data_IF_575662075735
#
_entry.id   IF_575662075735
#
_cell.length_a   1.000
_cell.length_b   1.000
_cell.length_c   1.000
_cell.angle_alpha   90.00
_cell.angle_beta   90.00
_cell.angle_gamma   90.00
#
_symmetry.space_group_name_H-M   'P 1'
#
loop_
_entity.id
_entity.type
_entity.pdbx_description
1 polymer ?
#
# COMPACT_ATOMS: atom_id res chain seq x y z
N UNK A 1 0.05 -20.47 -3.74
CA UNK A 1 0.97 -21.01 -4.01
C UNK A 1 0.96 -21.19 -5.43
N UNK A 2 2.57 -21.13 -6.13
CA UNK A 2 2.44 -21.45 -7.70
C UNK A 2 2.61 -22.91 -7.90
N UNK A 3 1.89 -23.21 -9.12
CA UNK A 3 1.42 -24.70 -9.23
C UNK A 3 2.34 -24.76 -10.69
N UNK A 4 2.98 -26.60 -10.96
CA UNK A 4 3.45 -26.44 -12.40
C UNK A 4 2.47 -26.52 -13.18
N UNK A 5 1.10 -26.29 -12.85
CA UNK A 5 0.25 -26.25 -13.97
C UNK A 5 0.41 -24.34 -14.74
N UNK A 6 1.64 -23.29 -14.55
CA UNK A 6 1.52 -22.23 -14.80
C UNK A 6 0.75 -21.29 -13.81
N UNK A 7 0.06 -21.54 -13.47
CA UNK A 7 -0.76 -20.28 -12.82
C UNK A 7 -1.31 -20.76 -11.32
N UNK A 8 -1.89 -20.08 -10.46
CA UNK A 8 -2.35 -20.00 -9.34
C UNK A 8 -2.93 -18.95 -9.14
N UNK A 9 -4.00 -18.89 -8.03
CA UNK A 9 -5.22 -18.14 -7.59
C UNK A 9 -5.50 -18.15 -5.48
N UNK A 10 -5.85 -16.91 -5.60
CA UNK A 10 -5.82 -16.81 -4.06
C UNK A 10 -7.03 -15.74 -3.85
N UNK A 11 -7.87 -16.15 -2.95
CA UNK A 11 -8.96 -14.88 -2.44
C UNK A 11 -8.78 -14.65 -1.36
N UNK A 12 -9.52 -13.29 -0.89
CA UNK A 12 -8.54 -12.32 0.03
C UNK A 12 -9.01 -12.64 1.17
N UNK A 13 -8.92 -14.04 1.86
CA UNK A 13 -8.99 -14.65 2.66
C UNK A 13 -7.38 -15.54 3.24
N UNK A 14 -7.05 -15.49 1.77
CA UNK A 14 -5.85 -16.17 1.78
C UNK A 14 -4.92 -15.75 2.29
N UNK A 15 -4.90 -14.12 1.55
CA UNK A 15 -3.60 -13.27 1.93
C UNK A 15 -3.81 -12.96 3.45
N UNK A 16 -2.13 -12.63 3.54
CA UNK A 16 -2.25 -12.14 5.45
C UNK A 16 -2.50 -10.35 5.10
N UNK A 17 -3.52 -10.21 6.45
CA UNK A 17 -3.49 -8.69 6.63
C UNK A 17 -3.01 -8.14 7.64
N UNK A 18 -2.28 -7.53 7.00
CA UNK A 18 -1.26 -6.34 8.22
C UNK A 18 -1.98 -5.71 8.76
N UNK A 19 -3.54 -5.24 8.96
CA UNK A 19 -4.05 -4.25 9.66
C UNK A 19 -4.46 -5.43 10.35
N UNK A 20 -4.55 -6.72 10.80
CA UNK A 20 -5.25 -7.46 11.55
C UNK A 20 -5.20 -6.95 13.22
N UNK A 21 -3.77 -6.84 13.70
CA UNK A 21 -3.89 -6.51 15.14
C UNK A 21 -4.54 -4.77 15.36
N UNK A 22 -4.84 -4.38 13.98
CA UNK A 22 -4.91 -2.70 14.12
C UNK A 22 -6.57 -2.10 13.79
N UNK A 23 -7.76 -2.93 14.41
CA UNK A 23 -8.69 -2.94 14.34
C UNK A 23 -8.88 -1.23 14.53
N UNK A 24 -10.04 -0.80 13.50
CA UNK A 24 -10.18 0.74 12.95
C UNK A 24 -9.48 0.84 11.83
N UNK A 25 -8.56 0.56 11.68
CA UNK A 25 -7.58 1.23 10.25
C UNK A 25 -7.59 0.17 8.32
N UNK A 26 -9.04 -0.29 8.72
CA UNK A 26 -9.08 -1.35 7.42
C UNK A 26 -8.09 -2.70 7.07
N UNK A 27 -7.86 -2.89 6.44
CA UNK A 27 -7.35 -4.10 5.62
C UNK A 27 -5.82 -3.57 4.60
N UNK A 28 -5.23 -4.59 4.80
CA UNK A 28 -3.76 -4.49 3.85
C UNK A 28 -3.85 -5.82 3.17
N UNK A 29 -3.91 -6.71 2.33
CA UNK A 29 -4.03 -8.14 1.87
C UNK A 29 -3.06 -7.77 1.43
N UNK A 30 -1.89 -8.99 1.59
CA UNK A 30 -0.80 -9.17 1.00
C UNK A 30 -1.17 -10.58 -0.09
N UNK A 31 -0.65 -10.35 -1.61
CA UNK A 31 -0.89 -11.81 -2.09
C UNK A 31 0.08 -12.35 -2.53
N UNK A 32 1.43 -11.93 -2.73
CA UNK A 32 2.76 -12.33 -3.32
C UNK A 32 2.76 -13.81 -2.76
N UNK A 33 2.64 -13.92 -1.11
CA UNK A 33 3.26 -15.09 -0.86
C UNK A 33 2.21 -16.45 -1.16
N UNK A 34 0.40 -15.65 -0.74
CA UNK A 34 -0.54 -16.48 -1.08
C UNK A 34 -0.55 -17.01 -2.45
N UNK A 35 0.05 -16.14 -3.48
CA UNK A 35 0.02 -16.85 -4.83
C UNK A 35 1.75 -17.02 -5.28
N UNK A 36 2.57 -17.07 -4.47
CA UNK A 36 3.29 -17.83 -4.47
C UNK A 36 4.17 -16.93 -5.77
N UNK A 37 4.03 -15.50 -5.83
CA UNK A 37 4.29 -15.07 -7.01
C UNK A 37 5.91 -14.47 -7.04
N UNK A 38 6.32 -14.80 -8.24
CA UNK A 38 8.25 -14.50 -8.08
C UNK A 38 8.75 -13.13 -8.19
N UNK A 39 8.14 -12.47 -8.83
CA UNK A 39 8.49 -11.53 -9.50
C UNK A 39 7.59 -10.17 -8.97
N UNK A 40 6.72 -10.21 -9.25
CA UNK A 40 5.73 -9.48 -8.86
C UNK A 40 4.58 -8.95 -7.55
N UNK A 41 4.93 -8.29 -6.78
CA UNK A 41 4.17 -8.13 -5.36
C UNK A 41 2.72 -7.13 -5.59
N UNK A 42 1.98 -7.47 -4.39
CA UNK A 42 0.78 -6.18 -4.95
C UNK A 42 -0.20 -6.40 -3.62
N UNK A 43 -0.27 -5.52 -3.24
CA UNK A 43 -1.56 -5.58 -1.92
C UNK A 43 -2.73 -5.00 -2.20
N UNK A 44 -4.25 -5.60 -1.76
CA UNK A 44 -5.06 -4.62 -1.79
C UNK A 44 -5.13 -3.69 -0.19
N UNK A 45 -5.57 -2.87 -0.61
CA UNK A 45 -5.62 -2.08 0.50
C UNK A 45 -7.21 -1.32 1.39
N UNK A 46 -7.77 -1.65 1.97
CA UNK A 46 -9.03 -0.72 2.11
C UNK A 46 -8.91 0.31 3.23
N UNK A 47 -9.59 1.29 3.42
CA UNK A 47 -8.66 2.37 4.43
C UNK A 47 -10.37 3.19 4.76
N UNK A 48 -10.37 3.26 5.90
CA UNK A 48 -11.71 4.03 6.71
C UNK A 48 -11.67 5.21 6.23
N UNK A 49 -12.69 5.66 6.55
CA UNK A 49 -12.45 7.50 6.91
C UNK A 49 -11.67 8.15 8.07
N UNK A 50 -11.16 8.82 7.62
CA UNK A 50 -10.03 9.37 8.82
C UNK A 50 -9.09 8.45 8.71
N UNK A 51 -8.35 7.80 8.17
CA UNK A 51 -7.35 6.34 8.92
C UNK A 51 -6.21 6.69 7.65
N UNK A 52 -4.95 6.56 7.91
CA UNK A 52 -3.80 6.71 7.56
C UNK A 52 -2.58 7.31 8.03
N UNK A 53 -1.78 7.54 7.67
CA UNK A 53 -0.35 8.32 7.92
C UNK A 53 -0.56 9.95 8.70
N UNK A 54 -1.47 10.59 8.09
CA UNK A 54 -1.35 11.95 9.16
C UNK A 54 -1.21 11.83 10.25
N UNK A 55 -0.41 13.01 10.76
CA UNK A 55 0.22 12.70 12.12
C UNK A 55 0.97 11.49 12.36
N UNK A 56 1.76 10.98 11.91
CA UNK A 56 2.53 9.55 11.67
C UNK A 56 4.20 9.48 11.15
N UNK A 57 4.89 8.72 11.04
CA UNK A 57 5.79 8.32 10.50
C UNK A 57 5.82 8.60 8.36
N UNK A 58 6.80 8.30 7.65
CA UNK A 58 6.56 8.05 6.40
C UNK A 58 7.70 6.99 6.48
N UNK A 59 7.51 6.41 5.29
CA UNK A 59 8.74 5.39 5.05
C UNK A 59 9.34 5.19 3.32
N UNK A 60 10.30 4.96 2.72
CA UNK A 60 10.87 4.47 1.74
C UNK A 60 10.91 3.14 1.62
N UNK A 61 11.05 2.86 0.73
CA UNK A 61 11.80 1.49 0.37
C UNK A 61 12.85 1.56 -1.03
N UNK A 62 14.07 1.83 -0.91
CA UNK A 62 15.28 1.76 -1.41
C UNK A 62 15.63 0.79 -2.42
N UNK A 63 15.70 1.20 -3.86
CA UNK A 63 15.27 0.42 -4.55
C UNK A 63 14.27 -0.66 -4.94
N UNK A 64 13.19 -0.27 -4.61
CA UNK A 64 11.76 -0.85 -4.98
C UNK A 64 10.94 0.03 -5.19
N UNK A 65 10.74 0.37 -6.48
CA UNK A 65 9.45 1.22 -7.02
C UNK A 65 8.54 0.80 -6.60
N UNK A 66 7.54 1.71 -6.24
CA UNK A 66 5.76 1.23 -5.97
C UNK A 66 4.70 1.84 -7.21
N UNK A 67 4.19 1.43 -7.10
CA UNK A 67 2.68 2.04 -8.08
C UNK A 67 1.74 1.64 -7.26
N UNK A 68 0.62 3.01 -6.83
CA UNK A 68 -0.39 3.00 -6.40
C UNK A 68 -1.14 2.86 -7.12
N UNK A 69 -2.79 2.35 -6.97
CA UNK A 69 -3.55 2.77 -8.04
C UNK A 69 -5.08 2.59 -7.43
N UNK A 70 -5.70 3.82 -7.77
CA UNK A 70 -7.16 4.27 -6.51
C UNK A 70 -8.18 3.22 -7.05
N UNK A 71 -8.98 2.48 -6.42
CA UNK A 71 -9.85 1.24 -6.53
C UNK A 71 -11.40 2.44 -6.65
N UNK A 72 -11.12 2.98 -5.33
CA UNK A 72 -12.74 3.76 -4.69
C UNK A 72 -12.17 4.72 -4.13
N UNK A 73 -13.23 5.87 -3.48
CA UNK A 73 -12.91 6.74 -3.05
C UNK A 73 -11.84 7.61 -3.43
N UNK A 74 -11.29 8.42 -2.28
CA UNK A 74 -9.88 9.56 -2.53
C UNK A 74 -8.64 9.63 -1.59
N UNK A 75 -7.86 9.54 -1.83
CA UNK A 75 -6.93 9.34 -0.57
C UNK A 75 -5.87 10.90 -0.89
N UNK A 76 -5.50 10.76 0.29
CA UNK A 76 -4.40 11.96 0.08
C UNK A 76 -2.83 11.65 0.09
N UNK A 77 -1.93 12.29 -0.37
CA UNK A 77 -0.36 11.47 -0.27
C UNK A 77 0.29 12.36 -0.12
N UNK A 78 1.41 11.77 1.23
CA UNK A 78 2.94 12.91 0.88
C UNK A 78 3.87 12.15 0.88
N UNK A 79 4.40 12.92 -0.44
CA UNK A 79 5.73 12.73 -0.68
C UNK A 79 6.81 13.44 -0.70
N UNK A 80 8.10 13.28 -0.21
CA UNK A 80 8.63 14.15 0.17
C UNK A 80 7.36 15.37 0.79
N UNK A 81 7.63 16.55 0.42
CA UNK A 81 7.16 17.87 0.73
C UNK A 81 5.85 17.62 0.24
N UNK A 82 5.68 17.03 -0.75
CA UNK A 82 4.37 17.28 -1.97
C UNK A 82 3.54 16.63 -1.06
N UNK A 83 1.95 17.21 -1.04
CA UNK A 83 1.05 16.72 -0.87
C UNK A 83 -0.34 16.60 -1.59
N UNK A 84 -0.62 15.76 -2.16
CA UNK A 84 -1.55 16.07 -3.07
C UNK A 84 -3.01 14.78 -3.03
N UNK A 85 -4.01 14.81 -3.33
CA UNK A 85 -5.00 14.24 -3.91
C UNK A 85 -4.96 12.98 -4.50
N UNK A 86 -5.65 11.82 -4.56
CA UNK A 86 -5.85 11.33 -5.47
C UNK A 86 -7.00 10.52 -5.76
N UNK A 87 -8.00 11.08 -6.69
CA UNK A 87 -9.44 9.67 -6.87
C UNK A 87 -9.55 8.71 -7.11
N UNK A 88 -10.46 8.13 -7.97
CA UNK A 88 -10.79 6.74 -8.73
C UNK A 88 -10.10 6.60 -9.90
N UNK A 89 -9.18 5.28 -9.94
CA UNK A 89 -9.00 5.10 -11.31
C UNK A 89 -7.19 5.77 -11.64
N UNK A 90 -7.24 7.56 -10.17
CA UNK A 90 -5.46 7.53 -10.47
C UNK A 90 -4.48 6.35 -10.09
N UNK A 91 -3.13 6.64 -10.68
CA UNK A 91 -1.81 5.57 -10.85
C UNK A 91 -1.19 6.59 -10.34
N UNK A 92 -0.52 6.58 -8.63
CA UNK A 92 0.54 7.53 -8.68
C UNK A 92 1.84 6.25 -8.40
N UNK A 93 3.25 6.80 -9.02
CA UNK A 93 4.21 6.09 -9.12
C UNK A 93 5.42 7.06 -7.91
N UNK A 94 5.49 5.75 -6.57
CA UNK A 94 6.37 6.33 -5.98
C UNK A 94 7.91 5.46 -6.15
N UNK A 95 9.02 6.53 -6.20
CA UNK A 95 10.17 6.41 -6.09
C UNK A 95 10.85 5.59 -5.13
N UNK A 96 11.82 4.79 -4.89
CA UNK A 96 12.02 3.53 -3.98
C UNK A 96 12.67 4.77 -2.46
N UNK A 97 13.41 5.60 -3.43
CA UNK A 97 13.88 6.63 -2.31
C UNK A 97 13.43 7.64 -1.63
N UNK A 98 11.82 8.26 -2.40
CA UNK A 98 10.83 8.99 -1.84
C UNK A 98 10.64 8.51 -0.56
N UNK A 99 10.59 9.60 0.51
CA UNK A 99 9.72 8.95 1.86
C UNK A 99 8.56 9.35 1.43
N UNK A 100 7.23 8.81 2.04
CA UNK A 100 5.72 8.44 1.34
C UNK A 100 4.79 8.24 2.96
N UNK A 101 3.73 8.93 2.73
CA UNK A 101 2.94 8.01 3.47
C UNK A 101 1.00 8.50 2.12
N UNK A 102 0.34 7.73 3.22
CA UNK A 102 -1.14 8.01 2.36
C UNK A 102 -2.27 8.36 3.06
N UNK A 103 -3.21 8.90 3.26
CA UNK A 103 -4.21 9.25 4.28
C UNK A 103 -5.34 9.37 3.56
N UNK A 104 -6.86 9.14 4.32
CA UNK A 104 -8.14 9.08 3.60
C UNK A 104 -8.37 10.13 4.73
N UNK A 105 -8.61 11.32 4.09
CA UNK A 105 -9.35 12.41 5.10
C UNK A 105 -10.43 12.59 4.74
N UNK A 106 -11.25 11.76 3.84
CA UNK A 106 -12.91 11.99 3.59
C UNK A 106 -13.75 10.97 4.51
N UNK A 107 -14.67 11.34 4.38
CA UNK A 107 -16.09 10.62 4.98
C UNK A 107 -16.13 8.95 4.07
N UNK A 108 -15.57 8.46 3.59
CA UNK A 108 -16.25 7.50 2.73
C UNK A 108 -14.58 6.49 2.85
N UNK A 109 -15.07 5.29 2.83
CA UNK A 109 -14.05 4.21 2.67
C UNK A 109 -13.45 4.30 1.02
N UNK A 110 -12.12 3.92 1.08
CA UNK A 110 -11.40 4.54 0.01
C UNK A 110 -10.62 3.04 -0.16
N UNK A 111 -10.27 2.57 -1.34
CA UNK A 111 -9.63 1.08 -1.89
C UNK A 111 -8.63 1.31 -2.77
N UNK A 112 -7.76 0.76 -2.29
CA UNK A 112 -6.26 1.01 -3.31
C UNK A 112 -5.36 -0.28 -3.74
N UNK A 113 -4.88 -0.52 -4.67
CA UNK A 113 -3.93 -1.75 -5.32
C UNK A 113 -2.47 -0.79 -4.74
N UNK A 114 -1.28 -1.60 -4.39
CA UNK A 114 -0.11 -1.52 -4.76
C UNK A 114 0.73 -2.18 -4.96
N UNK A 115 1.05 -2.26 -6.19
CA UNK A 115 2.36 -2.81 -6.90
C UNK A 115 3.70 -2.35 -6.55
N UNK A 116 4.30 -3.49 -6.81
CA UNK A 116 5.94 -3.70 -6.75
C UNK A 116 6.75 -4.68 -7.44
N UNK A 117 8.02 -4.58 -7.38
CA UNK A 117 8.54 -5.93 -7.68
C UNK A 117 8.88 -6.28 -6.27
N UNK A 118 8.85 -8.01 -6.44
CA UNK A 118 8.79 -8.48 -5.30
C UNK A 118 10.30 -8.38 -4.78
N UNK A 119 11.18 -8.73 -3.53
CA UNK A 119 11.90 -8.71 -3.41
C UNK A 119 11.76 -9.75 -1.51
N UNK A 120 13.09 -10.47 -1.47
CA UNK A 120 13.09 -11.37 -0.66
C UNK A 120 13.00 -10.63 0.72
N UNK A 121 14.07 -9.51 1.48
CA UNK A 121 14.26 -8.91 2.14
C UNK A 121 14.09 -7.10 1.67
N UNK A 122 12.26 -6.58 1.55
CA UNK A 122 12.46 -5.28 0.97
C UNK A 122 12.88 -4.34 2.00
N UNK A 123 14.43 -3.56 1.88
CA UNK A 123 14.53 -2.66 2.30
C UNK A 123 13.27 -1.66 2.84
N UNK A 124 13.43 -1.39 3.49
CA UNK A 124 12.16 -0.29 4.34
C UNK A 124 13.47 0.43 5.46
N UNK A 125 13.09 2.35 5.13
CA UNK A 125 13.70 3.19 5.94
C UNK A 125 12.45 3.44 6.44
N UNK A 126 12.21 4.57 7.65
CA UNK A 126 10.89 5.26 8.39
C UNK A 126 11.66 6.68 8.81
N UNK A 127 10.58 7.72 8.51
CA UNK A 127 10.87 8.67 9.06
C UNK A 127 10.15 8.82 9.86
N UNK A 128 10.51 9.50 11.17
CA UNK A 128 9.31 9.63 12.09
C UNK A 128 9.24 11.21 11.99
N UNK A 129 7.54 11.88 12.48
CA UNK A 129 7.15 13.08 12.03
C UNK A 129 7.44 13.44 10.98
N UNK A 130 7.03 12.28 9.84
CA UNK A 130 7.33 12.61 8.68
C UNK A 130 5.70 13.63 7.99
N UNK A 131 4.80 13.42 8.73
CA UNK A 131 3.61 14.28 8.28
C UNK A 131 2.43 14.66 9.60
N UNK A 132 3.07 15.92 9.86
CA UNK A 132 2.42 16.50 10.97
C UNK A 132 0.98 16.56 10.98
N UNK A 133 -0.01 15.78 12.05
CA UNK A 133 -1.28 16.04 12.25
C UNK A 133 -2.06 17.71 11.86
#
# INVERSE_FOLDING_TARGET
MATDSGYSHAQRTDAVDFMADYPGYGEMRWYADALGAEQVSFSWRRMPPGTGGRGSYGHSHPGQEEVYFVISGTVTFKVGDDVFEAGPQTSVRIAGDAFRSVHNDTDSEAQLLIFSTRLAEPPTEKQDDFWPG
#
